data_IF_499697970479
#
_entry.id   IF_499697970479
#
_cell.length_a   1.000
_cell.length_b   1.000
_cell.length_c   1.000
_cell.angle_alpha   90.00
_cell.angle_beta   90.00
_cell.angle_gamma   90.00
#
_symmetry.space_group_name_H-M   'P 1'
#
loop_
_entity.id
_entity.type
_entity.pdbx_description
1 polymer ?
#
# COMPACT_ATOMS: atom_id res chain seq x y z
N UNK A 1 -1.74 -16.64 -5.71
CA UNK A 1 -0.99 -16.05 -5.72
C UNK A 1 -0.17 -16.37 -4.70
N UNK A 2 1.13 -16.47 -4.70
CA UNK A 2 2.07 -16.47 -3.94
C UNK A 2 1.98 -15.09 -2.89
N UNK A 3 2.58 -15.03 -2.18
CA UNK A 3 3.46 -13.66 -1.27
C UNK A 3 4.79 -13.73 -2.50
N UNK A 4 5.48 -13.95 -2.80
CA UNK A 4 6.52 -13.75 -4.12
C UNK A 4 5.98 -13.36 -5.39
N UNK A 5 4.76 -14.31 -5.46
CA UNK A 5 4.03 -13.79 -6.81
C UNK A 5 3.43 -11.99 -6.44
N UNK A 6 3.22 -11.83 -5.33
CA UNK A 6 2.50 -10.44 -5.00
C UNK A 6 3.66 -9.74 -5.08
N UNK A 7 5.09 -9.58 -4.67
CA UNK A 7 6.06 -8.65 -4.89
C UNK A 7 6.30 -8.31 -6.08
N UNK A 8 5.96 -9.80 -7.13
CA UNK A 8 6.08 -9.79 -8.55
C UNK A 8 5.43 -8.93 -9.14
N UNK A 9 4.46 -8.89 -8.73
CA UNK A 9 3.22 -8.32 -9.41
C UNK A 9 3.13 -7.05 -9.31
N UNK A 10 3.36 -6.50 -8.08
CA UNK A 10 3.43 -4.61 -7.69
C UNK A 10 4.55 -4.50 -8.09
N UNK A 11 5.86 -5.05 -8.54
CA UNK A 11 6.82 -4.07 -9.56
C UNK A 11 5.87 -4.16 -10.88
N UNK A 12 5.39 -5.00 -11.35
CA UNK A 12 5.24 -4.86 -12.79
C UNK A 12 4.46 -3.79 -12.73
N UNK A 13 2.87 -4.00 -11.79
CA UNK A 13 1.80 -2.88 -12.08
C UNK A 13 2.27 -1.29 -11.49
N UNK A 14 3.16 -1.01 -10.90
CA UNK A 14 4.19 0.05 -10.02
C UNK A 14 5.26 0.42 -10.27
N UNK A 15 6.05 0.37 -11.48
CA UNK A 15 7.16 -0.18 -11.88
C UNK A 15 8.25 1.39 -11.15
N UNK A 16 7.31 2.49 -10.88
CA UNK A 16 8.19 3.88 -10.36
C UNK A 16 8.36 3.12 -8.75
N UNK A 17 7.81 2.62 -8.08
CA UNK A 17 7.80 1.74 -6.78
C UNK A 17 8.98 1.25 -7.08
N UNK A 18 8.88 -0.13 -8.14
CA UNK A 18 10.66 -0.89 -8.13
C UNK A 18 11.82 0.25 -8.40
N UNK A 19 11.54 1.12 -9.20
CA UNK A 19 12.93 1.69 -9.34
C UNK A 19 12.90 2.37 -7.86
N UNK A 20 12.36 3.24 -7.65
CA UNK A 20 12.70 3.65 -5.91
C UNK A 20 12.98 2.49 -5.09
N UNK A 21 12.87 1.09 -5.07
CA UNK A 21 12.86 0.19 -4.04
C UNK A 21 14.70 -0.22 -4.89
N UNK A 22 14.79 -0.48 -6.18
CA UNK A 22 15.87 -1.12 -6.56
C UNK A 22 17.18 0.25 -6.10
N UNK A 23 16.55 1.90 -6.45
CA UNK A 23 17.80 2.65 -6.39
C UNK A 23 17.92 2.39 -4.38
N UNK A 24 17.36 2.01 -3.74
CA UNK A 24 17.39 2.20 -1.88
C UNK A 24 19.02 1.17 -1.96
N UNK A 25 19.73 1.92 -1.24
CA UNK A 25 21.15 1.62 -1.25
C UNK A 25 21.51 0.80 0.19
N UNK A 26 20.49 0.94 1.16
CA UNK A 26 20.49 0.45 2.48
C UNK A 26 19.41 -1.01 2.50
N UNK A 27 18.68 -1.39 1.65
CA UNK A 27 18.39 -2.57 1.50
C UNK A 27 19.38 -3.34 1.01
N UNK A 28 19.28 -4.55 1.23
CA UNK A 28 19.87 -5.93 0.81
C UNK A 28 19.04 -6.42 -0.18
N UNK A 29 19.90 -7.20 -1.26
CA UNK A 29 19.11 -8.30 -2.43
C UNK A 29 17.98 -9.05 -1.61
N UNK A 30 18.08 -9.43 -0.29
CA UNK A 30 17.28 -10.44 -0.15
C UNK A 30 16.06 -9.66 0.70
N UNK A 31 16.57 -8.47 1.46
CA UNK A 31 15.21 -7.53 1.84
C UNK A 31 14.34 -7.04 0.56
N UNK A 32 15.25 -6.66 -0.50
CA UNK A 32 14.17 -5.90 -1.99
C UNK A 32 13.72 -7.24 -2.60
N UNK A 33 12.87 -8.80 -2.00
CA UNK A 33 12.76 -9.87 -1.92
C UNK A 33 11.65 -10.14 -1.27
N UNK A 34 11.92 -9.92 0.37
CA UNK A 34 10.71 -10.50 1.26
C UNK A 34 9.50 -9.28 1.19
N UNK A 35 8.49 -10.49 1.11
CA UNK A 35 7.32 -9.47 0.86
C UNK A 35 7.14 -8.85 2.03
N UNK A 36 6.67 -8.89 3.44
CA UNK A 36 7.15 -8.15 4.10
C UNK A 36 7.60 -6.94 4.24
N UNK A 37 8.67 -6.85 3.59
CA UNK A 37 9.69 -5.43 3.61
C UNK A 37 9.47 -4.87 2.71
N UNK A 38 9.24 -5.56 1.46
CA UNK A 38 8.66 -4.55 -0.01
C UNK A 38 7.44 -3.96 0.28
N UNK A 39 6.28 -4.51 1.02
CA UNK A 39 4.88 -4.03 1.27
C UNK A 39 4.96 -2.83 2.12
N UNK A 40 6.23 -2.92 3.17
CA UNK A 40 6.77 -2.15 4.36
C UNK A 40 7.41 -0.96 3.27
N UNK A 41 7.86 -0.90 2.57
CA UNK A 41 8.29 0.19 1.92
C UNK A 41 7.47 0.95 0.53
N UNK A 42 6.69 0.26 0.63
CA UNK A 42 5.43 0.37 -0.84
C UNK A 42 4.51 0.90 0.04
N UNK A 43 4.16 1.19 1.05
CA UNK A 43 3.99 2.03 1.88
C UNK A 43 4.37 3.11 2.38
N UNK A 44 5.59 3.25 2.53
CA UNK A 44 6.56 4.69 2.75
C UNK A 44 6.60 5.23 1.65
N UNK A 45 6.51 4.69 0.46
CA UNK A 45 6.68 5.42 -1.05
C UNK A 45 5.41 6.17 -1.14
N UNK A 46 4.03 5.41 -0.74
CA UNK A 46 3.03 5.95 -0.83
C UNK A 46 2.60 6.89 -0.06
N UNK A 47 3.16 7.23 0.99
CA UNK A 47 3.01 8.37 1.89
C UNK A 47 3.92 9.24 1.76
N UNK A 48 4.88 9.15 1.16
CA UNK A 48 6.13 10.52 0.31
C UNK A 48 5.00 10.59 -0.69
N UNK A 49 4.65 9.68 -2.02
CA UNK A 49 4.26 10.42 -2.69
C UNK A 49 2.61 11.28 -2.84
N UNK A 50 2.19 10.68 -2.16
CA UNK A 50 0.01 11.08 -2.09
C UNK A 50 -0.03 12.44 -2.13
N UNK A 51 0.90 12.91 -1.21
CA UNK A 51 0.62 14.42 -0.58
C UNK A 51 1.04 15.44 -1.53
N UNK A 52 2.11 14.90 -2.30
CA UNK A 52 2.45 15.86 -3.68
C UNK A 52 2.43 15.73 -4.83
N UNK A 53 1.43 14.78 -5.28
CA UNK A 53 0.54 14.48 -6.26
C UNK A 53 -0.98 14.50 -6.45
N UNK A 54 -1.52 14.39 -7.80
CA UNK A 54 -2.99 14.33 -7.88
C UNK A 54 -3.26 12.29 -7.66
N UNK A 55 -4.40 12.62 -7.16
CA UNK A 55 -5.18 11.67 -7.02
C UNK A 55 -5.06 11.03 -8.57
N UNK A 56 -5.58 11.71 -9.23
CA UNK A 56 -5.41 11.23 -11.14
C UNK A 56 -4.12 10.81 -11.46
N UNK A 57 -3.15 10.73 -10.35
CA UNK A 57 -1.84 10.22 -11.08
C UNK A 57 -2.01 9.06 -11.20
N UNK A 58 -1.10 8.25 -12.53
CA UNK A 58 -1.26 6.72 -12.54
C UNK A 58 -0.81 5.89 -11.89
N UNK A 59 0.46 6.46 -11.18
CA UNK A 59 1.26 5.49 -10.09
C UNK A 59 0.54 5.40 -9.15
N UNK A 60 -0.30 6.75 -8.43
CA UNK A 60 -1.48 6.62 -7.20
C UNK A 60 -2.45 5.59 -7.75
N UNK A 61 -3.32 6.15 -9.36
CA UNK A 61 -4.31 4.79 -9.31
C UNK A 61 -3.91 3.83 -9.54
N UNK A 62 -2.79 3.25 -10.22
CA UNK A 62 -2.37 2.20 -10.06
C UNK A 62 -1.95 1.00 -8.80
N UNK A 63 -1.67 2.01 -7.51
CA UNK A 63 -1.09 1.57 -6.86
C UNK A 63 -2.32 1.22 -5.42
N UNK A 64 -3.20 1.92 -5.82
CA UNK A 64 -4.36 1.90 -5.27
C UNK A 64 -5.34 0.98 -5.83
N UNK A 65 -5.49 0.72 -6.54
CA UNK A 65 -5.93 -0.50 -8.00
C UNK A 65 -5.61 -1.79 -6.89
N UNK A 66 -4.12 -1.85 -7.24
CA UNK A 66 -3.10 -3.05 -6.74
C UNK A 66 -3.58 -3.94 -5.01
N UNK A 67 -3.74 -2.58 -4.60
CA UNK A 67 -3.97 -2.78 -2.84
C UNK A 67 -5.28 -3.22 -2.91
N UNK A 68 -6.40 -2.96 -3.33
CA UNK A 68 -7.45 -3.17 -3.36
C UNK A 68 -8.00 -4.84 -3.85
N UNK A 69 -7.03 -5.25 -4.92
CA UNK A 69 -6.84 -6.23 -5.86
C UNK A 69 -6.45 -7.56 -4.74
N UNK A 70 -5.50 -6.69 -3.77
CA UNK A 70 -5.09 -8.15 -2.95
C UNK A 70 -5.50 -8.28 -1.71
N UNK A 71 -6.72 -6.89 -1.19
CA UNK A 71 -7.83 -7.15 -0.31
C UNK A 71 -8.97 -7.76 -0.63
N UNK A 72 -9.06 -8.03 -2.06
CA UNK A 72 -10.26 -9.53 -2.35
C UNK A 72 -9.12 -10.76 -2.80
N UNK A 73 -8.12 -10.77 -2.52
CA UNK A 73 -7.47 -11.82 -2.61
C UNK A 73 -8.36 -13.01 -1.04
N UNK A 74 -8.60 -14.42 -1.90
CA UNK A 74 -9.13 -15.42 -1.17
C UNK A 74 -8.44 -15.85 -0.25
N UNK A 75 -6.75 -15.69 -0.30
CA UNK A 75 -5.48 -15.64 0.59
C UNK A 75 -5.76 -15.07 1.89
N UNK A 76 -5.92 -15.36 3.04
CA UNK A 76 -5.81 -14.51 4.19
C UNK A 76 -4.37 -14.00 4.32
N UNK A 77 -2.98 -14.57 3.89
CA UNK A 77 -1.64 -13.90 3.91
C UNK A 77 -1.93 -13.26 3.00
N UNK A 78 -2.33 -12.74 1.87
CA UNK A 78 -2.17 -12.02 1.15
C UNK A 78 -3.04 -10.49 1.27
N UNK A 79 -3.88 -10.97 1.97
CA UNK A 79 -4.81 -9.91 2.48
C UNK A 79 -4.02 -8.98 3.94
N UNK A 80 -3.14 -9.87 5.07
CA UNK A 80 -2.79 -9.92 5.78
C UNK A 80 -1.49 -8.92 5.46
N UNK A 81 -1.04 -9.16 4.25
CA UNK A 81 0.22 -8.94 3.88
C UNK A 81 -0.13 -6.89 3.25
N UNK A 82 -0.97 -7.05 2.42
CA UNK A 82 -1.82 -5.59 2.17
C UNK A 82 -1.94 -4.74 3.65
N UNK A 83 -2.58 -5.11 4.32
CA UNK A 83 -3.10 -4.53 5.68
C UNK A 83 -1.82 -4.23 5.99
N UNK A 84 -1.19 -5.30 6.82
CA UNK A 84 -0.29 -4.97 7.91
C UNK A 84 1.65 -4.29 6.94
N UNK A 85 1.43 -4.53 5.99
CA UNK A 85 2.25 -4.39 4.89
C UNK A 85 2.60 -3.04 4.32
N UNK A 86 0.97 -2.10 3.88
CA UNK A 86 0.81 -1.24 3.24
C UNK A 86 0.03 -0.60 3.95
N UNK A 87 -1.59 -0.61 4.23
CA UNK A 87 -2.53 0.14 4.58
C UNK A 87 -2.61 0.83 6.07
N UNK A 88 -1.69 0.30 6.85
CA UNK A 88 -1.11 0.42 8.48
C UNK A 88 -0.27 1.79 8.19
N UNK A 89 0.48 2.04 7.11
CA UNK A 89 1.43 3.15 7.11
C UNK A 89 0.71 4.16 6.33
N UNK A 90 -0.44 4.07 5.57
CA UNK A 90 -1.53 4.53 5.23
C UNK A 90 -2.15 5.82 6.23
N UNK A 91 -2.31 5.61 7.61
CA UNK A 91 -2.79 5.98 8.87
C UNK A 91 -2.43 7.15 9.14
N UNK A 92 -1.23 7.41 8.43
CA UNK A 92 0.16 7.92 9.55
C UNK A 92 -0.31 9.75 8.95
N UNK A 93 -1.39 10.05 7.72
CA UNK A 93 -1.52 11.37 7.62
C UNK A 93 -2.86 11.02 6.97
N UNK A 94 -3.52 12.68 7.14
CA UNK A 94 -4.51 13.28 6.68
C UNK A 94 -4.96 12.89 5.34
N UNK A 95 -4.12 13.02 4.52
CA UNK A 95 -4.05 13.01 3.11
C UNK A 95 -3.80 12.01 2.86
N UNK A 96 -3.05 11.05 2.90
CA UNK A 96 -2.94 9.18 3.00
C UNK A 96 -4.09 8.38 3.23
N UNK A 97 -4.60 8.79 4.53
CA UNK A 97 -6.22 8.21 4.60
C UNK A 97 -7.34 8.96 3.75
N UNK A 98 -7.18 10.70 3.67
CA UNK A 98 -8.43 10.48 2.24
C UNK A 98 -7.95 10.03 0.98
N UNK A 99 -6.92 10.02 0.54
CA UNK A 99 -6.93 8.99 -1.00
C UNK A 99 -6.82 7.73 -0.67
N UNK A 100 -6.84 7.16 0.33
CA UNK A 100 -7.16 5.71 0.71
C UNK A 100 -8.88 5.63 0.95
N UNK A 101 -9.72 6.13 1.44
CA UNK A 101 -11.09 6.11 1.09
C UNK A 101 -11.68 6.43 0.22
N UNK A 102 -10.97 7.06 -0.72
CA UNK A 102 -11.38 7.60 -2.55
C UNK A 102 -11.20 6.42 -3.43
N UNK A 103 -10.02 5.70 -3.15
CA UNK A 103 -9.38 5.04 -4.17
C UNK A 103 -9.26 3.49 -3.91
N UNK A 104 -9.56 3.01 -2.37
CA UNK A 104 -9.58 2.04 -1.96
C UNK A 104 -11.53 1.80 -2.49
N UNK A 105 -11.73 0.20 -2.29
CA UNK A 105 -12.87 -0.65 -2.72
C UNK A 105 -13.23 -1.44 -1.94
N UNK A 106 -14.80 -2.04 -1.55
CA UNK A 106 -14.76 -3.43 -1.49
C UNK A 106 -14.41 -4.13 0.18
N UNK A 107 -12.99 -5.10 -0.08
CA UNK A 107 -12.61 -5.81 1.42
C UNK A 107 -11.61 -4.54 1.99
N UNK A 108 -10.81 -4.45 1.07
CA UNK A 108 -9.71 -3.75 1.16
C UNK A 108 -9.94 -2.34 1.85
N UNK A 109 -10.95 -1.79 1.30
CA UNK A 109 -11.47 -0.23 2.28
C UNK A 109 -12.04 -0.53 3.77
N UNK A 110 -12.62 -1.47 3.54
CA UNK A 110 -13.57 -2.30 5.02
C UNK A 110 -12.50 -2.52 5.97
N UNK A 111 -11.46 -3.64 5.42
CA UNK A 111 -10.12 -3.63 6.00
C UNK A 111 -9.26 -2.18 6.49
N UNK A 112 -9.09 -1.44 5.71
CA UNK A 112 -9.05 0.01 6.15
C UNK A 112 -9.57 0.86 7.11
N UNK A 113 -11.05 1.17 6.59
CA UNK A 113 -11.35 1.26 8.40
C UNK A 113 -11.50 0.85 9.14
N UNK A 114 -11.55 -0.40 9.38
CA UNK A 114 -11.22 -1.46 10.90
C UNK A 114 -10.14 -0.59 11.12
N UNK A 115 -8.90 -0.70 10.72
CA UNK A 115 -7.61 -0.10 10.93
C UNK A 115 -7.81 1.07 11.52
N UNK A 116 -8.17 2.16 10.59
CA UNK A 116 -8.63 3.75 11.84
C UNK A 116 -9.68 3.32 12.52
N UNK A 117 -10.46 2.41 13.04
CA UNK A 117 -11.17 2.47 14.12
C UNK A 117 -10.33 1.66 15.18
N UNK A 118 -9.74 0.59 14.94
CA UNK A 118 -8.67 -0.08 16.21
C UNK A 118 -7.60 1.25 16.44
N UNK A 119 -6.78 1.41 15.78
CA UNK A 119 -5.79 2.61 15.87
C UNK A 119 -6.66 3.88 16.66
N UNK A 120 -7.76 4.38 16.76
CA UNK A 120 -8.16 5.31 17.46
C UNK A 120 -7.93 6.84 16.57
N UNK A 121 -7.37 6.53 15.32
CA UNK A 121 -6.67 7.73 14.49
C UNK A 121 -7.75 8.90 14.20
N UNK A 122 -7.75 10.04 14.93
CA UNK A 122 -8.68 10.95 15.03
C UNK A 122 -8.45 11.93 13.54
N UNK A 123 -9.45 11.32 12.46
CA UNK A 123 -9.47 11.61 11.49
C UNK A 123 -9.60 13.08 11.38
N UNK A 124 -10.26 14.20 12.09
CA UNK A 124 -10.95 15.16 11.89
C UNK A 124 -11.82 15.28 10.96
N UNK A 125 -13.03 14.97 11.51
CA UNK A 125 -14.54 15.76 10.37
C UNK A 125 -13.52 16.94 9.56
N UNK A 126 -14.30 16.85 7.90
CA UNK A 126 -13.74 17.86 7.02
C UNK A 126 -14.96 19.21 7.51
#
# INVERSE_FOLDING_TARGET
MTLEDAVGALRQEVPEFAASLDADKILGAEDKSDPYIVFGEFGSFLRRIVPQRSLEDSTIVASFRFLTALGESDDPGIRDLASAGTLELLLDTPETIRAARQLLYGHALDAFEELIRLWGVDTGHP
#
